data_IF_907799095976
#
_entry.id   IF_907799095976
#
_cell.length_a   1.000
_cell.length_b   1.000
_cell.length_c   1.000
_cell.angle_alpha   90.00
_cell.angle_beta   90.00
_cell.angle_gamma   90.00
#
_symmetry.space_group_name_H-M   'P 1'
#
loop_
_entity.id
_entity.type
_entity.pdbx_description
1 polymer ?
#
# COMPACT_ATOMS: atom_id res chain seq x y z
N UNK A 1 -11.27 2.47 11.94
CA UNK A 1 -11.19 1.81 10.93
C UNK A 1 -11.13 0.46 11.32
N UNK A 2 -12.08 -0.77 11.46
CA UNK A 2 -11.96 -2.23 11.60
C UNK A 2 -11.80 -3.14 10.51
N UNK A 3 -10.94 -3.90 10.53
CA UNK A 3 -10.75 -5.09 9.43
C UNK A 3 -11.07 -6.40 9.80
N UNK A 4 -11.90 -7.16 9.28
CA UNK A 4 -12.52 -8.50 9.94
C UNK A 4 -11.36 -9.83 10.07
N UNK A 5 -10.38 -9.56 8.95
CA UNK A 5 -9.19 -10.33 9.07
C UNK A 5 -7.76 -9.62 8.70
N UNK A 6 -6.90 -10.51 8.82
CA UNK A 6 -5.23 -10.08 8.52
C UNK A 6 -5.30 -9.83 6.42
N UNK A 7 -6.29 -11.00 6.25
CA UNK A 7 -6.25 -11.01 5.02
C UNK A 7 -6.56 -9.93 4.06
N UNK A 8 -7.83 -9.52 4.36
CA UNK A 8 -8.51 -8.08 4.47
C UNK A 8 -7.72 -6.81 4.74
N UNK A 9 -7.05 -6.67 5.79
CA UNK A 9 -5.76 -5.61 6.28
C UNK A 9 -5.05 -5.18 5.38
N UNK A 10 -4.29 -6.94 4.88
CA UNK A 10 -3.27 -7.01 3.90
C UNK A 10 -3.00 -6.53 2.83
N UNK A 11 -4.82 -6.78 2.08
CA UNK A 11 -5.14 -6.53 0.93
C UNK A 11 -5.65 -5.14 0.63
N UNK A 12 -6.42 -4.58 1.56
CA UNK A 12 -6.39 -2.84 1.36
C UNK A 12 -4.85 -2.10 1.75
N UNK A 13 -3.97 -1.98 2.41
CA UNK A 13 -2.41 -1.97 2.45
C UNK A 13 -1.66 -1.77 0.64
N UNK A 14 -1.78 -3.10 0.76
CA UNK A 14 -1.01 -3.46 -0.60
C UNK A 14 -1.70 -2.91 -1.93
N UNK A 15 -2.83 -2.59 -1.92
CA UNK A 15 -4.00 -1.55 -3.11
C UNK A 15 -3.48 -0.17 -2.62
N UNK A 16 -3.40 0.45 -1.34
CA UNK A 16 -3.38 1.58 -1.22
C UNK A 16 -1.48 2.02 -1.58
N UNK A 17 -0.88 1.26 -1.48
CA UNK A 17 0.50 1.54 -1.62
C UNK A 17 0.61 1.73 -3.10
N UNK A 18 -0.28 0.26 -3.61
CA UNK A 18 -0.16 0.51 -5.76
C UNK A 18 -0.74 1.66 -5.95
N UNK A 19 -1.73 2.25 -5.58
CA UNK A 19 -2.46 3.54 -5.77
C UNK A 19 -1.41 4.86 -5.56
N UNK A 20 -0.98 5.07 -4.38
CA UNK A 20 -0.28 6.25 -4.19
C UNK A 20 0.85 6.04 -5.01
N UNK A 21 1.62 5.03 -5.61
CA UNK A 21 2.74 4.78 -6.24
C UNK A 21 2.54 5.55 -7.89
N UNK A 22 1.31 5.01 -8.17
CA UNK A 22 1.15 5.09 -9.39
C UNK A 22 0.86 6.77 -9.44
N UNK A 23 -0.28 7.36 -8.44
CA UNK A 23 -0.16 9.08 -8.74
C UNK A 23 0.95 9.59 -8.44
N UNK A 24 1.77 8.84 -7.67
CA UNK A 24 3.55 9.39 -7.90
C UNK A 24 4.14 9.29 -8.63
N UNK A 25 3.61 8.61 -9.93
CA UNK A 25 4.47 8.33 -11.42
C UNK A 25 5.44 7.49 -11.01
N UNK A 26 5.53 6.79 -10.13
CA UNK A 26 6.80 5.89 -9.67
C UNK A 26 6.09 4.32 -10.50
N UNK A 27 7.30 3.68 -10.97
CA UNK A 27 7.66 2.39 -11.16
C UNK A 27 7.71 1.56 -9.71
N UNK A 28 7.54 -0.03 -9.75
CA UNK A 28 7.36 -0.66 -8.52
C UNK A 28 9.30 -0.55 -8.21
N UNK A 29 10.41 -0.51 -9.25
CA UNK A 29 11.34 -0.48 -8.94
C UNK A 29 11.88 1.06 -7.87
N UNK A 30 11.31 1.64 -9.01
CA UNK A 30 11.69 3.19 -8.28
C UNK A 30 11.26 3.08 -7.48
N UNK A 31 10.16 2.76 -6.43
CA UNK A 31 9.90 2.73 -4.91
C UNK A 31 10.35 1.42 -4.28
N UNK A 32 10.78 0.71 -4.52
CA UNK A 32 11.26 -0.15 -4.06
C UNK A 32 12.59 0.41 -3.19
N UNK A 33 13.59 0.61 -4.26
CA UNK A 33 15.02 1.82 -4.67
C UNK A 33 15.16 3.02 -3.21
N UNK A 34 13.89 3.81 -3.32
CA UNK A 34 13.74 5.11 -2.82
C UNK A 34 13.53 4.23 -1.38
N UNK A 35 12.24 3.82 -1.52
CA UNK A 35 11.69 2.90 0.17
C UNK A 35 12.82 1.84 0.66
N UNK A 36 14.30 2.15 0.04
CA UNK A 36 15.09 0.81 0.48
C UNK A 36 14.54 -0.89 0.77
N UNK A 37 13.88 -1.02 0.06
CA UNK A 37 13.38 -2.55 0.24
C UNK A 37 13.29 -3.21 -0.77
N UNK A 38 13.34 -4.58 -1.05
CA UNK A 38 13.78 -5.05 -2.15
C UNK A 38 12.41 -5.34 -3.84
N UNK A 39 12.50 -5.10 -4.79
CA UNK A 39 11.60 -5.13 -6.01
C UNK A 39 10.75 -6.03 -5.38
N UNK A 40 11.40 -7.81 -5.83
CA UNK A 40 9.95 -8.80 -4.70
C UNK A 40 9.36 -8.86 -3.56
N UNK A 41 9.73 -7.83 -3.12
CA UNK A 41 8.76 -8.22 -1.50
C UNK A 41 7.92 -6.57 -1.87
N UNK A 42 8.13 -5.93 -2.43
CA UNK A 42 7.19 -4.84 -3.15
C UNK A 42 6.35 -5.22 -4.03
N UNK A 43 6.71 -5.76 -4.53
CA UNK A 43 5.72 -6.93 -5.65
C UNK A 43 4.62 -7.82 -5.31
N UNK A 44 4.74 -8.40 -4.18
CA UNK A 44 4.78 -9.28 -2.88
C UNK A 44 3.69 -8.26 -2.56
N UNK A 45 3.50 -7.20 -2.02
CA UNK A 45 2.87 -6.06 -1.18
C UNK A 45 1.76 -5.60 -2.14
N UNK A 46 2.27 -5.16 -3.16
CA UNK A 46 1.17 -4.90 -3.98
C UNK A 46 0.26 -6.34 -4.94
N UNK A 47 0.44 -7.28 -4.73
CA UNK A 47 -0.23 -8.33 -5.08
C UNK A 47 -1.54 -8.14 -4.70
N UNK A 48 -2.77 -9.06 -5.33
CA UNK A 48 -3.82 -9.31 -4.61
C UNK A 48 -4.46 -10.18 -3.58
N UNK A 49 -3.10 -11.16 -3.86
CA UNK A 49 -3.10 -12.12 -3.04
C UNK A 49 -1.63 -11.88 -1.71
N UNK A 50 -1.49 -10.91 -0.83
CA UNK A 50 -0.38 -10.61 -0.12
C UNK A 50 -1.35 -11.37 1.23
N UNK A 51 -0.13 -12.38 2.06
CA UNK A 51 -0.69 -12.76 2.77
C UNK A 51 0.56 -12.51 4.16
N UNK A 52 1.18 -11.87 3.60
CA UNK A 52 2.97 -11.40 4.20
C UNK A 52 2.63 -10.22 4.92
N UNK A 53 3.09 -10.55 5.91
CA UNK A 53 3.36 -9.34 7.62
C UNK A 53 4.30 -8.29 6.78
N UNK A 54 4.12 -7.05 7.01
CA UNK A 54 5.05 -6.19 6.33
C UNK A 54 5.04 -5.51 8.25
N UNK A 55 6.28 -4.86 8.24
CA UNK A 55 6.71 -3.86 9.27
C UNK A 55 6.00 -2.86 9.18
N UNK A 56 5.98 -2.09 10.27
CA UNK A 56 5.23 -0.85 10.87
C UNK A 56 6.55 0.10 10.19
N UNK A 57 7.50 -0.21 10.08
CA UNK A 57 9.08 0.64 9.88
C UNK A 57 8.89 0.72 8.18
N UNK A 58 8.38 -0.55 7.48
CA UNK A 58 8.65 -0.21 5.98
C UNK A 58 7.16 0.07 5.70
N UNK A 59 6.36 0.38 6.58
CA UNK A 59 4.88 1.16 5.59
C UNK A 59 5.63 2.68 5.87
N UNK A 60 6.52 2.68 7.14
CA UNK A 60 6.41 4.41 7.33
C UNK A 60 7.52 4.88 6.11
N UNK A 61 8.77 4.12 5.52
CA UNK A 61 9.71 3.99 4.80
C UNK A 61 8.50 4.75 3.30
N UNK A 62 7.71 2.98 3.11
CA UNK A 62 6.85 3.90 1.72
C UNK A 62 5.42 4.91 1.77
N UNK A 63 5.57 5.37 3.03
CA UNK A 63 4.91 6.26 2.89
C UNK A 63 5.21 7.98 3.20
N UNK A 64 6.54 7.62 3.32
CA UNK A 64 7.66 9.12 3.28
C UNK A 64 8.20 9.36 2.04
N UNK A 65 8.61 7.85 1.37
CA UNK A 65 8.55 8.39 -0.34
C UNK A 65 7.73 8.36 -1.46
N UNK A 66 6.48 8.37 -0.79
CA UNK A 66 5.09 8.77 -1.25
C UNK A 66 4.42 9.77 -1.22
N UNK A 67 5.34 10.39 0.08
CA UNK A 67 4.52 11.53 0.41
C UNK A 67 3.03 11.47 0.63
N UNK A 68 2.75 10.71 1.69
CA UNK A 68 1.88 10.79 2.06
C UNK A 68 1.51 10.32 3.84
N UNK A 69 0.28 10.10 4.72
CA UNK A 69 0.04 10.22 5.69
C UNK A 69 0.64 8.22 5.54
N UNK A 70 0.65 7.69 6.86
CA UNK A 70 1.07 6.23 6.81
C UNK A 70 -0.53 5.38 7.19
N UNK A 71 -1.25 6.51 7.74
CA UNK A 71 -2.85 5.97 7.99
C UNK A 71 -3.47 6.43 6.60
N UNK A 72 -3.37 6.37 5.22
CA UNK A 72 -3.52 6.54 4.01
C UNK A 72 -3.40 5.49 3.45
N UNK A 73 -2.28 4.46 4.01
CA UNK A 73 -2.71 2.81 3.93
C UNK A 73 -3.60 1.95 4.22
N UNK A 74 -4.52 2.41 5.69
CA UNK A 74 -5.65 1.39 5.74
C UNK A 74 -6.90 2.39 5.38
N UNK A 75 -7.07 3.25 4.65
CA UNK A 75 -8.20 3.93 3.84
C UNK A 75 -8.95 2.71 3.04
N UNK A 76 -10.10 2.26 3.41
CA UNK A 76 -10.96 1.54 2.63
C UNK A 76 -11.40 2.64 1.61
N UNK A 77 -11.11 2.35 0.01
CA UNK A 77 -12.20 3.04 -0.79
C UNK A 77 -13.40 3.05 -0.42
N UNK A 78 -14.05 4.41 0.21
CA UNK A 78 -15.41 4.35 0.42
C UNK A 78 -16.00 4.60 -1.20
N UNK A 79 -16.53 3.23 -1.80
CA UNK A 79 -17.09 3.17 -3.17
C UNK A 79 -18.14 4.17 -2.85
N UNK A 80 -17.79 5.52 -3.75
CA UNK A 80 -19.26 6.24 -3.67
C UNK A 80 -20.31 6.05 -4.58
N UNK A 81 -20.73 5.00 -4.35
CA UNK A 81 -22.05 4.64 -4.88
C UNK A 81 -23.04 5.60 -4.19
N UNK A 82 -22.76 7.07 -4.48
CA UNK A 82 -23.52 7.78 -4.69
C UNK A 82 -23.64 8.68 -6.11
N UNK A 83 -24.58 8.12 -6.97
CA UNK A 83 -24.31 8.63 -7.94
C UNK A 83 -26.33 8.20 -9.06
N UNK A 84 -27.08 8.91 -8.80
CA UNK A 84 -28.33 9.20 -8.94
C UNK A 84 -29.40 8.87 -8.17
#
# INVERSE_FOLDING_TARGET
MHFNNDTDLYRTIGSNIKHYRQQANLTQMQLAEKAQISISYLSKIEASGCDKSLSISVLNQIANVLNVEINDFFKEEETNAKTS
#
